data_IF_198121546768
#
_entry.id   IF_198121546768
#
_cell.length_a   1.000
_cell.length_b   1.000
_cell.length_c   1.000
_cell.angle_alpha   90.00
_cell.angle_beta   90.00
_cell.angle_gamma   90.00
#
_symmetry.space_group_name_H-M   'P 1'
#
loop_
_entity.id
_entity.type
_entity.pdbx_description
1 polymer ?
#
# COMPACT_ATOMS: atom_id res chain seq x y z
N UNK A 1 21.70 -15.28 16.34
CA UNK A 1 20.44 -14.69 15.45
C UNK A 1 19.30 -15.77 15.57
N UNK A 2 18.48 -14.70 15.28
CA UNK A 2 16.77 -15.51 15.29
C UNK A 2 15.37 -14.32 15.60
N UNK A 3 14.54 -14.91 14.81
CA UNK A 3 12.95 -14.42 15.71
C UNK A 3 12.76 -15.07 16.93
N UNK A 4 12.38 -13.82 17.67
CA UNK A 4 11.82 -14.65 18.80
C UNK A 4 10.79 -14.50 18.99
N UNK A 5 9.91 -15.43 19.08
CA UNK A 5 8.03 -15.95 18.61
C UNK A 5 8.03 -16.47 20.54
N UNK A 6 6.65 -15.50 20.95
CA UNK A 6 5.67 -15.26 22.18
C UNK A 6 5.07 -16.78 22.58
N UNK A 7 4.82 -17.16 21.26
CA UNK A 7 4.13 -18.40 21.02
C UNK A 7 3.80 -19.30 19.71
N UNK A 8 4.17 -20.45 19.95
CA UNK A 8 3.77 -21.85 18.85
C UNK A 8 2.48 -21.79 18.48
N UNK A 9 1.72 -21.44 17.05
CA UNK A 9 0.23 -22.10 17.00
C UNK A 9 0.25 -22.92 16.03
N UNK A 10 -0.43 -23.99 16.36
CA UNK A 10 -0.89 -25.44 15.86
C UNK A 10 -2.30 -24.86 15.63
N UNK A 11 -1.97 -24.97 13.88
CA UNK A 11 -3.37 -25.07 13.29
C UNK A 11 -4.07 -26.22 13.35
N UNK A 12 -5.22 -26.14 13.06
CA UNK A 12 -5.90 -27.95 12.74
C UNK A 12 -5.12 -28.41 12.50
N UNK A 13 -4.52 -29.38 12.87
CA UNK A 13 -3.53 -30.53 12.43
C UNK A 13 -3.87 -31.72 12.67
N UNK A 14 -4.77 -32.80 11.69
CA UNK A 14 -4.90 -33.99 12.55
C UNK A 14 -4.12 -34.99 12.37
N UNK A 15 -3.00 -34.80 11.71
CA UNK A 15 -1.60 -35.75 11.05
C UNK A 15 -0.27 -34.90 11.48
N UNK A 16 0.60 -35.56 12.54
CA UNK A 16 1.39 -35.19 13.13
C UNK A 16 2.56 -35.98 13.03
N UNK A 17 4.02 -35.81 12.78
CA UNK A 17 5.11 -36.93 13.32
C UNK A 17 5.31 -37.01 14.41
N UNK A 18 5.13 -37.83 15.23
CA UNK A 18 5.43 -37.79 16.76
C UNK A 18 6.48 -37.23 17.05
N UNK A 19 7.49 -37.02 16.46
CA UNK A 19 9.08 -36.55 16.95
C UNK A 19 8.54 -34.79 17.27
N UNK A 20 7.73 -34.67 15.96
CA UNK A 20 6.91 -33.09 15.94
C UNK A 20 6.92 -32.71 17.44
N UNK A 21 5.79 -33.83 17.98
CA UNK A 21 4.67 -33.27 19.34
C UNK A 21 5.43 -33.24 20.21
N UNK A 22 6.80 -34.71 20.08
CA UNK A 22 7.54 -34.35 21.54
C UNK A 22 8.07 -33.29 21.53
N UNK A 23 8.68 -32.71 20.61
CA UNK A 23 9.36 -31.29 20.17
C UNK A 23 8.81 -29.94 21.07
N UNK A 24 7.62 -30.37 20.17
CA UNK A 24 6.51 -28.87 20.67
C UNK A 24 6.63 -29.01 22.02
N UNK A 25 6.10 -30.32 23.22
CA UNK A 25 5.98 -30.41 24.11
C UNK A 25 7.17 -30.47 25.39
N UNK A 26 8.78 -30.38 24.66
CA UNK A 26 9.71 -30.19 24.88
C UNK A 26 10.07 -28.51 25.44
N UNK A 27 9.51 -27.83 24.33
CA UNK A 27 9.73 -26.39 24.02
C UNK A 27 8.61 -25.55 24.97
N UNK A 28 7.41 -26.35 25.49
CA UNK A 28 6.87 -26.05 26.16
C UNK A 28 7.08 -26.25 27.25
N UNK A 29 7.74 -27.47 27.56
CA UNK A 29 8.19 -27.53 29.54
C UNK A 29 9.02 -26.86 29.80
N UNK A 30 9.92 -26.26 28.47
CA UNK A 30 10.79 -25.22 28.79
C UNK A 30 10.65 -24.05 28.78
N UNK A 31 9.41 -23.37 28.54
CA UNK A 31 8.82 -22.25 28.72
C UNK A 31 8.26 -21.43 27.57
N UNK A 32 7.67 -22.39 26.46
CA UNK A 32 6.98 -21.64 25.56
C UNK A 32 5.56 -21.87 25.65
N UNK A 33 4.78 -21.50 24.80
CA UNK A 33 3.36 -20.99 25.18
C UNK A 33 2.86 -21.55 23.62
N UNK A 34 2.69 -22.96 23.68
CA UNK A 34 1.64 -23.97 22.57
C UNK A 34 0.16 -23.36 22.71
N UNK A 35 -0.37 -23.30 21.33
CA UNK A 35 -1.61 -22.77 21.24
C UNK A 35 -2.12 -24.01 20.25
N UNK A 36 -2.96 -24.91 20.45
CA UNK A 36 -3.57 -26.27 19.55
C UNK A 36 -4.98 -25.05 19.14
N UNK A 37 -5.42 -24.93 17.81
CA UNK A 37 -6.83 -25.02 17.31
C UNK A 37 -7.29 -25.46 16.73
N UNK A 38 -8.33 -26.03 17.30
CA UNK A 38 -9.67 -26.88 16.91
C UNK A 38 -9.26 -28.31 17.54
N UNK A 39 -8.20 -28.93 16.90
CA UNK A 39 -8.05 -30.24 17.68
C UNK A 39 -6.46 -30.80 18.08
N UNK A 40 -6.29 -31.29 18.76
CA UNK A 40 -4.90 -32.05 19.03
C UNK A 40 -4.66 -33.02 18.25
N UNK A 41 -3.64 -33.60 17.30
CA UNK A 41 -3.50 -34.36 16.54
C UNK A 41 -3.51 -36.04 17.09
N UNK A 42 -4.16 -36.73 16.17
CA UNK A 42 -4.79 -38.04 16.60
C UNK A 42 -4.11 -38.73 15.34
N UNK A 43 -3.21 -38.20 14.34
CA UNK A 43 -2.74 -39.44 13.01
C UNK A 43 -1.06 -39.56 13.44
N UNK A 44 -0.35 -40.44 12.63
CA UNK A 44 0.89 -39.94 12.35
C UNK A 44 1.05 -40.37 10.60
N UNK A 45 2.26 -39.73 10.07
CA UNK A 45 2.24 -39.64 8.60
C UNK A 45 2.94 -41.29 8.49
N UNK A 46 3.12 -41.58 7.31
CA UNK A 46 3.98 -42.32 6.56
C UNK A 46 3.61 -43.80 7.31
N UNK A 47 3.89 -44.99 6.74
CA UNK A 47 3.45 -46.14 7.08
C UNK A 47 4.41 -47.29 7.91
N UNK A 48 6.18 -46.67 7.96
CA UNK A 48 6.88 -47.38 8.60
C UNK A 48 7.12 -47.83 9.67
N UNK A 49 6.72 -47.85 10.57
CA UNK A 49 6.81 -48.32 11.83
C UNK A 49 5.11 -47.40 12.67
N UNK A 50 4.16 -47.44 11.89
CA UNK A 50 3.24 -46.26 12.01
C UNK A 50 2.38 -46.84 13.32
N UNK A 51 1.80 -47.96 13.29
CA UNK A 51 1.13 -48.39 14.59
C UNK A 51 1.79 -47.98 16.20
N UNK A 52 3.12 -48.26 15.91
CA UNK A 52 3.85 -48.04 17.16
C UNK A 52 4.03 -46.59 17.40
N UNK A 53 4.66 -46.00 16.48
CA UNK A 53 4.10 -44.50 16.60
C UNK A 53 2.62 -43.74 16.87
N UNK A 54 1.77 -44.30 16.64
CA UNK A 54 0.64 -43.64 16.73
C UNK A 54 -0.43 -44.25 18.04
N UNK A 55 0.37 -45.37 18.71
CA UNK A 55 0.41 -45.89 20.36
C UNK A 55 0.69 -45.25 21.30
N UNK A 56 2.28 -44.93 20.74
CA UNK A 56 2.89 -43.79 21.53
C UNK A 56 2.41 -42.20 21.50
N UNK A 57 2.14 -41.41 20.48
CA UNK A 57 1.08 -40.50 20.00
C UNK A 57 -0.36 -40.68 20.98
N UNK A 58 -0.48 -41.35 21.31
CA UNK A 58 -1.86 -41.76 21.94
C UNK A 58 -1.64 -41.95 23.23
N UNK A 59 -0.56 -42.68 23.90
CA UNK A 59 -0.02 -42.61 25.34
C UNK A 59 0.07 -41.20 25.89
N UNK A 60 1.09 -40.65 24.86
CA UNK A 60 1.70 -39.25 25.41
C UNK A 60 0.03 -37.93 25.67
N UNK A 61 -0.38 -37.93 24.35
CA UNK A 61 -2.12 -37.34 24.27
C UNK A 61 -2.89 -37.61 25.80
N UNK A 62 -2.40 -38.55 26.07
CA UNK A 62 -3.47 -39.27 27.35
C UNK A 62 -3.33 -38.73 28.49
N UNK A 63 -1.74 -38.53 28.96
CA UNK A 63 -1.01 -37.68 30.04
C UNK A 63 -1.50 -36.58 30.43
N UNK A 64 -1.35 -35.77 28.82
CA UNK A 64 -1.79 -34.55 29.43
C UNK A 64 -3.55 -34.06 29.68
N UNK A 65 -4.06 -34.86 29.56
CA UNK A 65 -6.09 -34.28 30.12
C UNK A 65 -6.15 -33.03 29.22
N UNK A 66 -6.14 -32.82 28.27
CA UNK A 66 -6.19 -31.50 27.37
C UNK A 66 -7.74 -31.91 26.77
N UNK A 67 -8.53 -30.76 27.10
CA UNK A 67 -9.70 -30.78 26.39
C UNK A 67 -9.94 -29.79 25.40
N UNK A 68 -11.18 -29.70 24.08
CA UNK A 68 -11.22 -28.68 23.44
C UNK A 68 -12.94 -28.27 24.09
N UNK A 69 -12.79 -27.05 24.76
CA UNK A 69 -14.11 -26.69 25.13
C UNK A 69 -14.68 -25.32 24.39
N UNK A 70 -15.99 -24.60 24.11
CA UNK A 70 -16.43 -23.81 23.87
C UNK A 70 -15.22 -22.72 23.75
N UNK A 71 -15.24 -22.49 24.93
CA UNK A 71 -14.13 -21.42 25.17
C UNK A 71 -12.37 -21.85 25.23
N UNK A 72 -11.56 -21.01 25.00
CA UNK A 72 -10.32 -21.24 25.34
C UNK A 72 -9.89 -21.97 26.78
N UNK A 73 -9.12 -23.08 26.72
CA UNK A 73 -8.61 -23.35 28.14
C UNK A 73 -7.09 -23.42 28.29
N UNK A 74 -6.50 -22.91 28.92
CA UNK A 74 -5.24 -22.75 29.12
C UNK A 74 -4.68 -23.30 30.28
N UNK A 75 -3.95 -24.32 30.33
CA UNK A 75 -3.01 -25.47 31.37
C UNK A 75 -1.60 -24.93 31.57
N UNK A 76 -1.61 -24.79 32.76
CA UNK A 76 0.01 -24.79 33.01
C UNK A 76 1.19 -26.29 32.69
N UNK A 77 2.06 -25.88 31.96
CA UNK A 77 3.04 -27.55 31.35
C UNK A 77 4.67 -27.04 31.42
N UNK A 78 5.43 -27.45 32.49
CA UNK A 78 6.08 -27.10 32.70
C UNK A 78 6.59 -25.51 33.36
N UNK A 79 7.70 -25.38 32.96
CA UNK A 79 8.11 -23.61 32.64
C UNK A 79 6.77 -22.92 31.94
N UNK A 80 5.91 -23.83 30.99
CA UNK A 80 5.51 -22.94 29.89
C UNK A 80 3.83 -23.27 30.08
N UNK A 81 3.54 -22.73 28.83
CA UNK A 81 1.93 -23.51 29.08
C UNK A 81 1.28 -23.66 27.14
N UNK A 82 0.05 -24.73 27.35
CA UNK A 82 -0.65 -24.88 26.63
C UNK A 82 -1.65 -24.44 26.58
N UNK A 83 -2.26 -24.10 25.19
CA UNK A 83 -3.90 -23.10 25.09
C UNK A 83 -4.66 -24.61 23.64
N UNK A 84 -5.57 -24.75 24.46
CA UNK A 84 -6.42 -25.44 23.65
C UNK A 84 -7.83 -24.32 23.47
N UNK A 85 -8.29 -24.49 22.12
CA UNK A 85 -9.42 -23.24 21.50
C UNK A 85 -9.87 -23.68 20.36
N UNK A 86 -11.02 -23.59 20.06
CA UNK A 86 -11.83 -24.14 18.87
C UNK A 86 -11.73 -23.29 17.94
N UNK A 87 -11.40 -22.00 18.23
CA UNK A 87 -11.15 -21.20 17.00
C UNK A 87 -10.43 -19.61 17.28
N UNK A 88 -9.65 -18.91 15.79
CA UNK A 88 -8.89 -18.02 16.55
C UNK A 88 -9.40 -16.36 17.49
N UNK A 89 -10.62 -16.82 17.44
CA UNK A 89 -11.21 -15.19 18.59
C UNK A 89 -11.15 -15.89 19.88
N UNK A 90 -11.48 -16.96 20.16
CA UNK A 90 -11.38 -17.68 21.44
C UNK A 90 -10.00 -17.72 22.09
N UNK A 91 -8.80 -18.52 21.36
CA UNK A 91 -7.50 -18.48 21.58
C UNK A 91 -7.26 -17.02 21.79
N UNK A 92 -7.42 -15.56 21.07
CA UNK A 92 -6.75 -14.97 21.12
C UNK A 92 -7.68 -14.15 22.30
N UNK A 93 -8.34 -14.46 22.74
CA UNK A 93 -8.84 -13.88 24.08
C UNK A 93 -8.13 -14.31 25.59
N UNK A 94 -7.71 -16.07 25.22
CA UNK A 94 -6.57 -15.64 26.85
C UNK A 94 -5.12 -15.93 26.11
N UNK A 95 -4.90 -14.58 25.58
CA UNK A 95 -3.41 -14.51 25.05
C UNK A 95 -3.13 -13.07 25.21
N UNK A 96 -2.18 -12.61 25.87
CA UNK A 96 -1.80 -12.09 25.81
C UNK A 96 -1.16 -10.88 24.07
N UNK A 97 -1.74 -11.55 23.66
CA UNK A 97 -1.00 -10.63 22.16
C UNK A 97 -2.24 -10.20 21.73
N UNK A 98 -1.47 -8.97 21.30
CA UNK A 98 -2.40 -7.68 20.81
C UNK A 98 -2.51 -7.11 19.88
N UNK A 99 -3.41 -7.40 18.65
CA UNK A 99 -3.03 -6.62 17.73
C UNK A 99 -2.99 -5.69 17.04
N UNK A 100 -1.82 -4.56 16.76
CA UNK A 100 -1.49 -3.37 16.91
C UNK A 100 -2.61 -2.19 16.05
N UNK A 101 -2.94 -1.67 16.22
CA UNK A 101 -4.22 -0.65 16.12
C UNK A 101 -3.77 -0.70 14.51
N UNK A 102 -2.57 -0.24 13.89
CA UNK A 102 -2.39 -0.16 12.30
C UNK A 102 -3.31 -1.14 11.51
N UNK A 103 -3.36 -2.86 11.89
CA UNK A 103 -4.14 -3.48 11.33
C UNK A 103 -5.28 -3.90 12.13
N UNK A 104 -5.33 -3.61 13.52
CA UNK A 104 -7.10 -4.19 13.69
C UNK A 104 -8.20 -2.78 13.67
N UNK A 105 -7.79 -1.63 13.74
CA UNK A 105 -8.86 -0.50 13.28
C UNK A 105 -8.67 -0.60 11.72
N UNK A 106 -7.49 -0.11 11.23
CA UNK A 106 -7.39 0.50 9.68
C UNK A 106 -7.24 -0.72 8.47
N UNK A 107 -6.64 -1.64 9.22
CA UNK A 107 -6.75 -2.96 8.13
C UNK A 107 -5.05 -2.44 7.26
N UNK A 108 -4.38 -1.94 7.81
CA UNK A 108 -3.06 -1.80 7.09
C UNK A 108 -2.22 -2.97 7.31
N UNK A 109 -1.26 -2.85 6.33
CA UNK A 109 -0.42 -4.37 6.42
C UNK A 109 1.04 -3.54 6.83
N UNK A 110 1.28 -4.11 7.78
CA UNK A 110 3.35 -4.39 8.08
C UNK A 110 4.18 -5.01 8.23
N UNK A 111 5.54 -4.64 7.95
CA UNK A 111 6.10 -5.39 8.19
C UNK A 111 7.27 -4.34 9.62
N UNK A 112 7.63 -5.26 10.01
CA UNK A 112 8.47 -4.52 11.33
C UNK A 112 9.69 -4.90 11.75
N UNK A 113 10.77 -4.44 11.79
CA UNK A 113 12.27 -4.89 12.39
C UNK A 113 12.54 -3.98 13.57
N UNK A 114 13.04 -4.43 14.26
CA UNK A 114 13.64 -4.40 15.46
C UNK A 114 15.17 -4.08 15.24
N UNK A 115 15.75 -2.87 15.78
CA UNK A 115 16.73 -2.10 16.39
C UNK A 115 17.27 -2.25 17.63
N UNK A 116 18.84 -1.63 17.81
CA UNK A 116 18.68 -1.33 19.45
C UNK A 116 18.33 -0.28 20.00
N UNK A 117 18.16 0.90 19.41
CA UNK A 117 17.85 1.96 19.31
C UNK A 117 16.37 2.19 19.39
N UNK A 118 15.54 1.38 18.68
CA UNK A 118 13.93 1.26 18.27
C UNK A 118 13.79 0.70 17.38
N UNK A 119 12.74 0.78 16.47
CA UNK A 119 12.01 0.07 15.57
C UNK A 119 11.96 0.73 13.91
N UNK A 120 11.91 -0.13 12.76
CA UNK A 120 11.04 0.34 11.69
C UNK A 120 9.81 -0.21 11.39
N UNK A 121 9.07 0.56 10.98
CA UNK A 121 7.64 -0.38 10.35
C UNK A 121 8.13 0.01 8.88
N UNK A 122 7.55 -0.74 7.84
CA UNK A 122 7.05 -0.23 6.60
C UNK A 122 5.49 -0.71 6.84
N UNK A 123 4.57 0.51 6.46
CA UNK A 123 3.36 0.40 6.62
C UNK A 123 2.65 0.98 5.09
N UNK A 124 1.41 0.11 4.75
CA UNK A 124 1.01 0.02 3.46
C UNK A 124 -0.36 -0.10 3.45
N UNK A 125 -0.93 0.66 3.20
CA UNK A 125 -3.11 0.97 2.97
C UNK A 125 -3.34 0.38 1.73
N UNK A 126 -3.31 -0.63 1.90
CA UNK A 126 -3.75 -1.76 0.20
C UNK A 126 -5.68 -1.86 0.32
N UNK A 127 -6.39 -1.36 1.63
CA UNK A 127 -7.73 -1.33 1.56
C UNK A 127 -7.74 -0.13 0.99
N UNK A 128 -8.93 0.02 0.50
CA UNK A 128 -9.81 1.23 0.24
C UNK A 128 -10.25 2.09 1.49
N UNK A 129 -9.16 2.41 2.68
CA UNK A 129 -9.24 2.95 3.56
C UNK A 129 -8.25 3.94 3.67
N UNK A 130 -8.96 5.41 4.40
CA UNK A 130 -7.29 6.75 4.61
C UNK A 130 -7.06 6.12 6.74
N UNK A 131 -6.14 6.79 6.79
CA UNK A 131 -6.03 6.96 8.04
C UNK A 131 -5.55 8.45 8.08
N UNK A 132 -6.47 9.77 8.94
CA UNK A 132 -5.89 10.53 9.43
C UNK A 132 -6.54 10.78 10.67
N UNK A 133 -5.73 10.07 11.54
CA UNK A 133 -6.22 10.09 13.16
C UNK A 133 -4.62 9.80 14.04
N UNK A 134 -4.86 9.95 15.15
CA UNK A 134 -3.63 9.32 16.35
C UNK A 134 -4.31 7.89 16.38
N UNK A 135 -2.60 7.16 15.67
CA UNK A 135 -2.28 6.05 16.04
C UNK A 135 -1.41 5.05 17.02
N UNK A 136 -1.62 4.14 18.18
CA UNK A 136 -1.11 4.16 18.72
C UNK A 136 0.05 2.67 18.20
N UNK A 137 1.34 2.93 18.22
CA UNK A 137 2.39 2.03 18.18
C UNK A 137 2.24 0.94 18.90
N UNK A 138 2.51 -0.27 18.21
CA UNK A 138 2.70 -1.51 19.15
C UNK A 138 4.39 -1.42 19.85
N UNK A 139 5.03 -0.20 20.41
CA UNK A 139 6.07 -0.16 21.09
C UNK A 139 6.18 1.37 21.57
N UNK A 140 6.74 1.73 22.70
CA UNK A 140 7.21 3.32 23.23
C UNK A 140 8.23 3.56 22.36
N UNK A 141 7.98 4.88 22.27
CA UNK A 141 9.46 5.64 21.47
C UNK A 141 9.40 6.94 21.92
N UNK A 142 10.68 7.78 22.08
CA UNK A 142 10.48 9.21 22.18
C UNK A 142 10.99 9.82 21.41
N UNK A 143 11.08 9.37 20.23
CA UNK A 143 11.38 10.25 18.79
C UNK A 143 10.59 9.11 17.72
N UNK A 144 10.15 9.67 16.77
CA UNK A 144 9.67 9.06 15.53
C UNK A 144 9.30 9.92 14.45
N UNK A 145 9.74 9.22 13.41
CA UNK A 145 9.95 10.05 11.88
C UNK A 145 9.80 8.86 10.70
N UNK A 146 8.54 9.99 10.03
CA UNK A 146 7.87 9.36 9.17
C UNK A 146 8.95 9.44 7.46
N UNK A 147 8.90 8.47 7.13
CA UNK A 147 9.65 8.74 5.66
C UNK A 147 8.45 8.40 4.34
N UNK A 148 8.29 9.43 3.50
CA UNK A 148 7.30 8.85 2.11
C UNK A 148 8.32 7.98 1.40
N UNK A 149 8.50 6.97 1.27
CA UNK A 149 9.50 5.96 0.32
C UNK A 149 9.69 6.04 -1.05
N UNK A 150 7.97 7.23 -1.54
CA UNK A 150 8.16 7.70 -2.76
C UNK A 150 8.71 8.94 -3.19
N UNK A 151 8.74 10.01 -2.39
CA UNK A 151 9.46 11.06 -2.63
C UNK A 151 10.78 11.28 -1.70
N UNK A 152 11.19 10.73 -0.93
CA UNK A 152 11.92 10.75 0.03
C UNK A 152 11.81 12.23 1.03
N UNK A 153 10.38 12.31 1.12
CA UNK A 153 10.10 13.32 2.24
C UNK A 153 10.37 13.12 3.87
N UNK A 154 10.45 13.59 4.41
CA UNK A 154 10.84 13.28 6.06
C UNK A 154 10.10 14.01 7.34
N UNK A 155 9.35 13.96 7.56
CA UNK A 155 8.80 14.59 8.50
C UNK A 155 8.86 13.66 9.87
N UNK A 156 8.92 15.19 10.82
CA UNK A 156 8.54 14.52 12.50
C UNK A 156 7.14 14.06 12.65
N UNK A 157 7.03 12.91 13.41
CA UNK A 157 5.87 12.82 13.53
C UNK A 157 5.04 13.58 14.61
N UNK A 158 4.26 13.92 14.72
CA UNK A 158 3.27 14.59 16.00
C UNK A 158 3.28 13.29 16.61
N UNK A 159 3.49 13.35 18.34
CA UNK A 159 3.39 12.38 19.67
C UNK A 159 2.94 13.01 20.52
N UNK A 160 2.09 12.02 21.46
CA UNK A 160 1.39 11.47 22.43
C UNK A 160 1.63 10.45 23.28
N UNK A 161 1.46 10.72 24.14
CA UNK A 161 1.48 9.38 25.00
C UNK A 161 -0.32 9.14 25.89
N UNK A 162 -0.49 8.22 25.39
CA UNK A 162 -2.06 7.77 25.76
C UNK A 162 -2.40 6.56 26.12
N UNK A 163 -2.85 6.59 27.69
CA UNK A 163 -2.25 4.98 28.69
C UNK A 163 -1.01 4.02 28.49
N UNK A 164 -0.06 5.04 29.10
CA UNK A 164 1.46 4.73 28.65
C UNK A 164 2.05 4.28 27.56
N UNK A 165 1.31 4.15 26.20
CA UNK A 165 1.61 4.01 25.07
C UNK A 165 1.60 4.68 23.81
N UNK A 166 2.99 5.34 23.19
CA UNK A 166 2.96 6.28 22.52
C UNK A 166 1.94 5.93 21.00
N UNK A 167 1.54 7.23 20.87
CA UNK A 167 0.72 7.65 19.74
C UNK A 167 1.35 8.54 18.94
N UNK A 168 1.13 8.38 17.49
CA UNK A 168 1.26 9.13 16.67
C UNK A 168 0.16 9.46 15.67
N UNK A 169 0.02 10.64 15.32
CA UNK A 169 -0.33 11.46 14.36
C UNK A 169 -0.83 11.05 12.72
N UNK A 170 -0.63 10.09 12.34
CA UNK A 170 -0.52 9.38 11.09
C UNK A 170 -1.87 10.01 9.80
N UNK A 171 -1.24 10.50 8.60
CA UNK A 171 -2.02 10.45 7.41
C UNK A 171 -1.57 9.39 6.47
N UNK A 172 -2.27 8.63 6.02
CA UNK A 172 -2.18 7.29 5.27
C UNK A 172 -3.32 7.26 4.04
N UNK A 173 -3.59 7.43 2.45
CA UNK A 173 -4.11 7.09 1.78
C UNK A 173 -4.44 5.87 1.59
N UNK A 174 -5.58 5.12 0.58
CA UNK A 174 -5.94 4.34 0.03
C UNK A 174 -4.60 4.19 -1.46
N UNK A 175 -3.63 3.31 -0.99
CA UNK A 175 -2.39 2.83 -1.75
C UNK A 175 -1.31 3.29 -1.54
N UNK A 176 -0.94 3.92 -0.36
CA UNK A 176 0.01 4.64 0.21
C UNK A 176 1.04 4.16 1.27
N UNK A 177 2.26 4.11 1.12
CA UNK A 177 3.33 3.62 2.35
C UNK A 177 3.99 4.66 2.63
N UNK A 178 4.20 3.67 3.49
CA UNK A 178 4.85 4.82 4.98
C UNK A 178 6.08 4.42 6.06
N UNK A 179 7.25 4.34 5.47
CA UNK A 179 8.34 3.87 6.97
C UNK A 179 8.29 5.07 8.35
N UNK A 180 7.56 4.24 9.18
CA UNK A 180 8.11 4.71 10.64
C UNK A 180 9.12 4.04 11.19
N UNK A 181 9.97 4.73 11.63
CA UNK A 181 11.33 5.28 12.11
C UNK A 181 11.20 5.83 13.90
N UNK A 182 11.39 4.75 14.99
CA UNK A 182 10.95 5.09 16.04
C UNK A 182 12.58 4.98 16.54
N UNK A 183 12.89 5.79 17.67
CA UNK A 183 13.80 6.22 18.54
C UNK A 183 13.53 6.28 20.03
N UNK A 184 14.25 5.57 20.80
CA UNK A 184 14.76 6.06 22.37
C UNK A 184 15.17 7.12 22.34
N UNK A 185 15.57 8.02 21.52
CA UNK A 185 16.24 8.91 21.68
C UNK A 185 16.86 9.54 20.07
N UNK A 186 15.83 11.06 19.71
CA UNK A 186 16.09 11.60 18.33
C UNK A 186 17.80 11.86 18.18
N UNK A 187 17.82 11.04 16.78
CA UNK A 187 19.53 10.94 16.40
C UNK A 187 20.01 12.72 16.29
N UNK A 188 20.94 13.08 16.33
CA UNK A 188 21.34 14.67 16.12
C UNK A 188 21.40 15.51 14.97
N UNK A 189 21.61 14.12 13.78
CA UNK A 189 21.50 14.97 12.46
C UNK A 189 20.06 15.43 12.35
N UNK A 190 19.23 14.69 12.81
CA UNK A 190 17.74 14.93 12.98
C UNK A 190 17.05 16.13 13.55
N UNK A 191 18.06 16.07 14.43
CA UNK A 191 17.77 17.53 15.43
C UNK A 191 17.91 18.88 14.56
N UNK A 192 19.03 18.79 13.67
CA UNK A 192 19.80 20.39 13.30
C UNK A 192 18.53 20.08 11.77
N UNK A 193 17.79 19.27 11.34
CA UNK A 193 16.84 19.39 9.88
C UNK A 193 16.14 19.78 10.69
N UNK A 194 16.13 21.04 9.35
CA UNK A 194 14.60 21.62 8.85
C UNK A 194 13.49 20.60 8.67
N UNK A 195 12.90 20.00 9.61
CA UNK A 195 12.06 18.55 9.05
C UNK A 195 10.61 19.10 8.99
N UNK A 196 9.73 18.51 7.84
CA UNK A 196 8.33 18.69 7.04
C UNK A 196 7.46 18.51 8.33
N UNK A 197 6.75 19.39 8.57
CA UNK A 197 5.62 19.36 9.54
C UNK A 197 3.89 18.59 8.75
N UNK A 198 3.36 17.59 9.16
CA UNK A 198 2.04 17.32 8.52
C UNK A 198 1.59 18.55 8.84
N UNK A 199 0.68 18.33 6.93
CA UNK A 199 0.50 19.25 6.52
C UNK A 199 -1.01 18.52 6.24
N UNK A 200 -2.19 19.57 6.17
CA UNK A 200 -3.65 19.18 6.08
C UNK A 200 -4.40 20.19 4.67
N UNK A 201 -4.82 19.40 4.06
CA UNK A 201 -5.80 19.65 2.84
C UNK A 201 -6.95 20.34 2.93
N UNK A 202 -7.91 21.38 2.48
CA UNK A 202 -8.55 22.09 2.68
C UNK A 202 -9.29 22.22 1.24
N UNK A 203 -9.67 21.01 1.15
CA UNK A 203 -10.49 20.94 -0.13
C UNK A 203 -11.95 21.63 -0.12
N UNK A 204 -12.23 22.81 0.74
CA UNK A 204 -13.30 24.05 0.55
C UNK A 204 -12.59 24.30 -0.25
N UNK A 205 -11.33 24.87 -0.08
CA UNK A 205 -10.61 25.81 -0.62
C UNK A 205 -9.76 25.26 -2.16
N UNK A 206 -10.45 24.22 -2.68
CA UNK A 206 -9.46 23.80 -4.08
C UNK A 206 -10.29 24.00 -5.08
N UNK A 207 -9.33 24.61 -5.92
CA UNK A 207 -8.94 25.27 -7.11
C UNK A 207 -8.64 24.42 -8.29
N UNK A 208 -10.07 24.05 -9.25
CA UNK A 208 -9.93 23.71 -10.68
C UNK A 208 -9.20 24.55 -11.76
N UNK A 209 -8.40 23.61 -12.23
CA UNK A 209 -7.57 24.13 -13.15
C UNK A 209 -8.58 24.37 -14.75
N UNK A 210 -9.22 24.96 -14.10
CA UNK A 210 -9.85 25.29 -15.58
C UNK A 210 -9.60 26.82 -16.66
N UNK A 211 -9.48 25.83 -18.49
CA UNK A 211 -8.68 27.67 -18.97
C UNK A 211 -8.96 26.49 -20.64
N UNK A 212 -8.00 27.46 -21.64
CA UNK A 212 -7.82 27.21 -22.73
C UNK A 212 -6.78 26.06 -22.65
N UNK A 213 -6.68 24.54 -22.21
CA UNK A 213 -5.17 23.60 -22.76
C UNK A 213 -5.24 23.32 -23.98
N UNK A 214 -4.16 23.88 -23.82
CA UNK A 214 -3.04 23.40 -25.21
C UNK A 214 -2.70 21.77 -25.07
N UNK A 215 -3.18 21.34 -26.29
CA UNK A 215 -3.03 19.61 -26.65
C UNK A 215 -2.26 19.59 -27.45
N UNK A 216 -1.14 18.38 -27.41
CA UNK A 216 -0.43 17.79 -28.82
C UNK A 216 -0.12 16.32 -28.32
N UNK A 217 -0.36 15.58 -29.57
CA UNK A 217 0.40 14.31 -29.05
C UNK A 217 2.07 14.42 -29.43
N UNK A 218 2.50 13.54 -28.58
CA UNK A 218 3.96 13.76 -28.48
C UNK A 218 4.70 12.74 -29.20
N UNK A 219 4.63 11.51 -28.55
CA UNK A 219 5.84 10.31 -28.65
C UNK A 219 4.57 8.88 -28.51
N UNK A 220 4.79 7.75 -29.65
CA UNK A 220 3.69 6.74 -29.30
C UNK A 220 3.26 6.25 -30.71
N UNK A 221 2.47 5.30 -30.50
CA UNK A 221 1.94 4.96 -31.83
C UNK A 221 0.49 5.03 -31.68
N UNK A 222 -0.06 5.02 -33.60
CA UNK A 222 0.51 4.68 -34.64
C UNK A 222 1.28 6.25 -34.67
N UNK A 223 2.51 6.13 -35.40
CA UNK A 223 3.34 7.26 -35.94
C UNK A 223 2.98 8.16 -36.87
N UNK A 224 1.96 7.80 -37.46
CA UNK A 224 1.00 8.65 -38.36
C UNK A 224 -0.24 9.55 -37.78
N UNK A 225 0.09 9.57 -36.01
CA UNK A 225 -1.06 10.14 -35.71
C UNK A 225 -0.31 12.15 -35.48
N UNK A 226 -1.47 12.92 -36.20
CA UNK A 226 -0.80 14.35 -36.33
C UNK A 226 -0.66 14.91 -34.79
N UNK A 227 0.60 15.19 -34.99
CA UNK A 227 0.92 15.97 -33.96
C UNK A 227 1.10 17.43 -33.58
N UNK A 228 0.14 18.15 -34.73
CA UNK A 228 -0.25 19.32 -34.72
C UNK A 228 -1.41 19.43 -33.31
N UNK A 229 -0.79 20.55 -32.61
CA UNK A 229 -1.72 21.42 -31.17
C UNK A 229 -2.78 21.50 -31.91
N UNK A 230 -4.23 21.45 -30.79
CA UNK A 230 -5.24 21.77 -30.67
C UNK A 230 -5.60 22.71 -29.35
N UNK A 231 -6.38 22.99 -28.93
CA UNK A 231 -7.14 23.38 -27.34
C UNK A 231 -8.27 22.50 -26.93
N UNK A 232 -7.87 22.19 -26.16
CA UNK A 232 -9.54 21.65 -24.82
C UNK A 232 -10.12 22.85 -24.27
N UNK A 233 -11.18 23.03 -24.20
CA UNK A 233 -11.90 23.74 -23.24
C UNK A 233 -13.33 23.42 -22.62
N UNK A 234 -13.75 23.67 -21.88
CA UNK A 234 -12.98 24.35 -20.63
C UNK A 234 -12.00 23.98 -19.91
N UNK A 235 -12.05 22.64 -20.20
CA UNK A 235 -11.22 21.61 -19.11
C UNK A 235 -10.49 20.50 -20.27
N UNK A 236 -9.95 20.20 -20.10
CA UNK A 236 -9.30 18.57 -20.81
C UNK A 236 -9.95 17.19 -20.80
N UNK A 237 -10.53 16.77 -22.11
CA UNK A 237 -11.26 15.37 -21.61
C UNK A 237 -10.04 14.21 -22.64
N UNK A 238 -11.05 12.66 -22.63
CA UNK A 238 -10.09 12.01 -22.73
C UNK A 238 -9.78 12.48 -24.52
N UNK A 239 -8.41 12.11 -24.72
CA UNK A 239 -8.07 11.87 -26.24
C UNK A 239 -8.85 10.63 -26.85
N UNK A 240 -9.48 9.71 -26.88
CA UNK A 240 -10.20 8.67 -27.13
C UNK A 240 -11.73 9.24 -27.84
N UNK A 241 -12.08 10.75 -27.12
CA UNK A 241 -13.24 10.97 -27.59
C UNK A 241 -12.79 12.33 -28.85
N UNK A 242 -12.07 12.17 -29.49
CA UNK A 242 -11.07 13.25 -30.40
C UNK A 242 -11.94 12.66 -31.79
N UNK A 243 -12.42 13.78 -32.47
CA UNK A 243 -12.71 12.86 -34.31
C UNK A 243 -11.72 12.94 -35.02
N UNK A 244 -10.43 11.91 -34.34
CA UNK A 244 -9.21 11.95 -35.14
C UNK A 244 -8.81 10.11 -34.90
N UNK A 245 -9.48 9.40 -36.15
CA UNK A 245 -9.47 8.00 -35.83
C UNK A 245 -8.31 7.55 -35.23
N UNK A 246 -7.20 7.67 -35.12
CA UNK A 246 -6.07 7.57 -34.54
C UNK A 246 -6.11 7.54 -32.78
N UNK A 247 -6.55 8.55 -32.51
CA UNK A 247 -6.74 8.81 -30.74
C UNK A 247 -7.48 7.77 -30.28
N UNK A 248 -8.50 6.80 -30.84
CA UNK A 248 -8.77 5.73 -30.04
C UNK A 248 -8.08 4.63 -29.73
N UNK A 249 -7.40 4.20 -30.79
CA UNK A 249 -5.99 3.25 -30.64
C UNK A 249 -4.26 3.64 -30.54
N UNK A 250 -4.44 5.17 -30.48
CA UNK A 250 -3.16 5.69 -29.87
C UNK A 250 -2.60 5.21 -28.38
N UNK A 251 -1.17 4.41 -28.30
CA UNK A 251 -0.41 4.36 -27.51
C UNK A 251 0.88 4.94 -26.89
N UNK A 252 0.76 6.08 -25.91
CA UNK A 252 1.97 7.20 -25.77
C UNK A 252 1.59 8.41 -24.86
N UNK A 253 2.00 9.06 -25.53
CA UNK A 253 2.50 10.50 -24.63
C UNK A 253 2.04 11.63 -25.14
N UNK A 254 0.71 12.50 -24.92
CA UNK A 254 0.54 13.42 -25.15
C UNK A 254 0.97 14.46 -23.93
N UNK A 255 0.99 15.27 -24.25
CA UNK A 255 1.01 16.81 -23.74
C UNK A 255 0.06 17.82 -23.67
N UNK A 256 -0.09 18.30 -22.24
CA UNK A 256 -1.18 19.39 -22.02
C UNK A 256 -0.50 20.75 -21.56
N UNK A 257 -0.68 21.86 -21.94
CA UNK A 257 -0.35 22.99 -21.23
C UNK A 257 -1.33 23.80 -20.85
N UNK A 258 -1.12 24.68 -20.25
CA UNK A 258 -1.90 25.87 -19.18
C UNK A 258 -1.43 26.77 -18.91
N UNK A 259 -1.71 27.94 -18.88
CA UNK A 259 -1.56 28.99 -17.98
C UNK A 259 -2.49 29.63 -17.45
N UNK A 260 -2.15 29.52 -16.25
CA UNK A 260 -3.59 30.34 -15.16
C UNK A 260 -2.85 31.63 -14.28
N UNK A 261 -4.24 32.09 -13.41
CA UNK A 261 -3.55 32.81 -12.34
C UNK A 261 -3.45 32.24 -11.15
N UNK A 262 -2.80 31.72 -10.41
CA UNK A 262 -2.96 31.72 -8.71
C UNK A 262 -3.61 32.64 -8.15
N UNK A 263 -4.42 32.27 -7.22
CA UNK A 263 -5.28 32.96 -6.77
C UNK A 263 -4.20 33.71 -5.60
N UNK A 264 -4.73 34.80 -4.78
CA UNK A 264 -3.77 35.23 -3.62
C UNK A 264 -4.13 34.92 -2.38
N UNK A 265 -4.00 32.95 -1.94
CA UNK A 265 -3.86 32.87 -0.87
C UNK A 265 -3.32 32.13 -0.31
N UNK A 266 -3.06 32.66 1.05
CA UNK A 266 -2.32 32.06 1.87
C UNK A 266 -2.09 30.28 1.92
N UNK A 267 -1.30 29.86 2.30
CA UNK A 267 -1.03 28.69 2.57
C UNK A 267 0.29 27.90 2.06
N UNK A 268 0.50 26.98 3.07
CA UNK A 268 2.37 26.80 3.66
C UNK A 268 2.69 26.01 2.12
N UNK A 269 1.93 25.08 1.92
CA UNK A 269 1.90 24.39 0.24
C UNK A 269 0.76 23.96 -0.01
N UNK A 270 1.25 23.76 -1.72
CA UNK A 270 -0.34 23.38 -2.95
C UNK A 270 -0.07 21.46 -2.88
N UNK A 271 -1.17 20.80 -2.97
CA UNK A 271 -1.49 19.32 -3.61
C UNK A 271 -1.81 19.06 -5.09
N UNK A 272 -1.22 19.07 -5.95
CA UNK A 272 -1.67 19.07 -7.48
C UNK A 272 -2.75 17.59 -7.35
N UNK A 273 -3.63 17.88 -7.67
CA UNK A 273 -4.52 16.16 -7.42
C UNK A 273 -4.99 16.13 -8.67
N UNK A 274 -4.76 14.75 -9.45
CA UNK A 274 -5.57 14.20 -10.80
C UNK A 274 -7.19 13.69 -10.41
N UNK A 275 -7.36 12.99 -9.33
CA UNK A 275 -7.92 12.15 -8.86
C UNK A 275 -8.18 11.09 -9.85
N UNK A 276 -9.53 11.03 -9.92
CA UNK A 276 -9.98 9.82 -11.34
C UNK A 276 -9.40 10.43 -13.25
N UNK A 277 -9.28 11.79 -12.89
CA UNK A 277 -9.22 12.28 -14.15
C UNK A 277 -8.03 11.36 -14.91
N UNK A 278 -6.83 10.89 -14.57
CA UNK A 278 -5.67 10.61 -15.53
C UNK A 278 -5.80 9.25 -15.37
N UNK A 279 -5.10 8.85 -17.02
CA UNK A 279 -5.15 7.87 -17.68
C UNK A 279 -3.98 7.60 -18.51
N UNK A 280 -2.49 7.03 -17.79
CA UNK A 280 -2.62 6.63 -16.69
C UNK A 280 -1.34 6.90 -15.75
N UNK A 281 0.00 7.90 -16.55
CA UNK A 281 0.88 8.18 -15.88
C UNK A 281 0.99 9.50 -16.39
N UNK A 282 1.49 10.55 -15.35
CA UNK A 282 2.06 11.70 -15.59
C UNK A 282 3.56 12.18 -15.24
N UNK A 283 3.64 13.03 -15.96
CA UNK A 283 5.38 14.05 -15.71
C UNK A 283 4.81 15.31 -16.03
N UNK A 284 4.50 16.02 -14.21
CA UNK A 284 4.43 17.60 -14.54
C UNK A 284 5.78 18.12 -14.59
N UNK A 285 5.51 19.29 -15.33
CA UNK A 285 6.35 20.72 -15.01
C UNK A 285 5.76 22.34 -14.76
N UNK A 286 5.90 22.70 -13.85
CA UNK A 286 5.67 23.91 -13.64
C UNK A 286 6.19 25.25 -13.90
N UNK A 287 6.31 25.94 -14.44
CA UNK A 287 6.67 27.33 -15.12
C UNK A 287 8.14 27.40 -15.46
N UNK A 288 8.45 25.92 -16.18
CA UNK A 288 9.77 25.60 -16.33
C UNK A 288 10.33 24.13 -16.21
N UNK A 289 10.01 24.25 -14.60
CA UNK A 289 10.78 23.11 -13.97
C UNK A 289 10.13 22.23 -13.78
N UNK A 290 10.44 20.82 -13.88
CA UNK A 290 10.50 19.57 -13.46
C UNK A 290 9.97 19.10 -11.99
N UNK A 291 8.44 19.26 -11.66
CA UNK A 291 8.25 18.35 -10.49
C UNK A 291 7.91 17.48 -10.47
N UNK A 292 8.20 16.43 -11.02
CA UNK A 292 8.07 14.75 -11.22
C UNK A 292 7.13 14.31 -11.45
N UNK A 293 7.07 12.55 -11.44
CA UNK A 293 6.04 11.76 -12.15
C UNK A 293 4.91 11.82 -11.14
N UNK A 294 3.59 11.01 -11.38
CA UNK A 294 2.87 10.79 -10.93
C UNK A 294 2.23 9.54 -11.58
N UNK A 295 2.21 7.76 -11.02
CA UNK A 295 1.83 6.82 -11.93
C UNK A 295 1.48 5.80 -10.80
N UNK A 296 0.70 5.96 -9.80
CA UNK A 296 0.10 5.48 -8.52
C UNK A 296 -0.93 6.24 -8.29
N UNK A 297 -1.98 5.24 -7.62
CA UNK A 297 -3.07 5.88 -6.63
C UNK A 297 -2.51 6.31 -5.45
N UNK A 298 -2.52 7.45 -4.84
CA UNK A 298 -3.64 8.68 -4.87
C UNK A 298 -3.19 9.25 -5.96
N UNK A 299 -3.38 9.45 -7.24
CA UNK A 299 -2.67 10.24 -8.40
C UNK A 299 -2.16 12.17 -7.88
N UNK A 300 -1.48 12.26 -6.57
CA UNK A 300 -0.93 13.34 -6.26
C UNK A 300 0.18 13.68 -6.28
N UNK A 301 0.37 15.32 -5.91
CA UNK A 301 1.74 15.69 -5.83
C UNK A 301 1.81 16.90 -5.22
N UNK A 302 3.04 17.10 -3.99
CA UNK A 302 3.24 18.94 -4.00
C UNK A 302 3.86 19.81 -4.90
N UNK A 303 3.31 21.23 -5.10
CA UNK A 303 3.91 21.57 -6.19
C UNK A 303 3.72 23.00 -5.66
N UNK A 304 3.62 23.32 -3.99
CA UNK A 304 3.62 24.88 -3.70
C UNK A 304 4.94 25.80 -4.16
N UNK A 305 6.31 24.75 -3.92
CA UNK A 305 7.55 25.97 -4.27
C UNK A 305 7.98 25.65 -5.94
N UNK A 306 6.96 25.33 -6.65
CA UNK A 306 7.34 25.95 -7.93
C UNK A 306 6.35 27.01 -8.20
N UNK A 307 5.30 27.16 -7.66
CA UNK A 307 3.79 28.22 -7.92
C UNK A 307 3.96 29.52 -7.46
N UNK A 308 3.73 30.74 -8.58
CA UNK A 308 3.84 31.87 -8.12
C UNK A 308 2.93 32.55 -7.74
N UNK A 309 2.66 32.71 -6.36
CA UNK A 309 1.17 33.08 -5.48
C UNK A 309 0.77 34.81 -6.31
N UNK A 310 -0.38 35.01 -7.18
CA UNK A 310 -1.31 35.97 -7.10
C UNK A 310 -0.61 36.30 -8.53
N UNK A 311 0.48 35.44 -9.33
CA UNK A 311 0.68 35.65 -10.56
C UNK A 311 0.27 34.93 -11.63
N UNK A 312 0.29 35.02 -12.79
CA UNK A 312 0.28 33.75 -14.05
C UNK A 312 1.62 32.21 -13.74
N UNK A 313 1.08 31.33 -13.79
CA UNK A 313 1.89 30.30 -13.57
C UNK A 313 1.16 29.43 -15.09
N UNK A 314 2.49 28.80 -15.44
CA UNK A 314 2.45 27.72 -16.68
C UNK A 314 2.60 26.15 -15.75
N UNK A 315 1.72 25.21 -16.48
CA UNK A 315 1.46 24.01 -16.24
C UNK A 315 1.74 23.27 -17.26
N UNK A 316 2.74 22.19 -17.44
CA UNK A 316 2.58 21.00 -18.66
C UNK A 316 2.51 20.25 -17.91
N UNK A 317 1.54 19.15 -18.63
CA UNK A 317 1.06 17.84 -18.27
C UNK A 317 1.32 16.84 -19.38
N UNK A 318 2.93 15.79 -19.31
CA UNK A 318 2.87 15.16 -20.32
C UNK A 318 2.37 13.77 -19.58
N UNK A 319 1.12 13.27 -20.47
CA UNK A 319 0.15 12.26 -19.68
C UNK A 319 0.70 10.87 -20.46
N UNK A 320 0.71 9.70 -20.42
CA UNK A 320 1.14 8.46 -20.97
C UNK A 320 0.08 7.39 -20.86
N UNK A 321 -0.28 6.56 -21.26
CA UNK A 321 -1.71 5.56 -21.60
C UNK A 321 -1.01 4.31 -21.82
N UNK A 322 -1.76 3.26 -21.20
CA UNK A 322 -1.24 2.10 -21.56
C UNK A 322 -1.12 1.46 -22.86
N UNK A 323 -0.79 0.60 -23.61
CA UNK A 323 -0.31 0.15 -25.04
C UNK A 323 -2.39 -0.67 -24.97
N UNK A 324 -3.09 -1.06 -24.26
CA UNK A 324 -4.14 -1.63 -24.35
C UNK A 324 -4.94 -1.14 -25.61
N UNK A 325 -5.51 -0.21 -25.67
CA UNK A 325 -6.35 0.31 -26.90
C UNK A 325 -5.08 -0.20 -28.53
N UNK A 326 -4.05 -0.05 -28.48
CA UNK A 326 -3.20 -0.14 -29.72
C UNK A 326 -3.40 -1.75 -30.11
N UNK A 327 -2.95 -2.34 -28.43
CA UNK A 327 -3.31 -3.91 -28.75
C UNK A 327 -4.23 -4.76 -29.18
N UNK A 328 -5.43 -3.88 -28.51
CA UNK A 328 -6.75 -4.34 -28.58
C UNK A 328 -7.05 -4.29 -30.64
N UNK A 329 -6.57 -3.01 -30.82
CA UNK A 329 -6.84 -2.24 -32.16
C UNK A 329 -6.10 -3.62 -33.13
N UNK A 330 -5.07 -3.56 -32.82
CA UNK A 330 -4.01 -4.78 -33.54
C UNK A 330 -4.07 -6.27 -33.76
N UNK A 331 -5.11 -6.58 -33.05
CA UNK A 331 -6.11 -7.94 -32.76
C UNK A 331 -7.22 -7.93 -33.65
N UNK A 332 -8.18 -6.68 -33.33
CA UNK A 332 -8.89 -6.55 -34.17
C UNK A 332 -8.41 -6.30 -35.78
N UNK A 333 -7.86 -5.99 -36.25
CA UNK A 333 -7.22 -6.12 -37.31
C UNK A 333 -5.83 -7.30 -38.10
N UNK A 334 -5.70 -8.17 -37.03
CA UNK A 334 -5.30 -9.21 -37.26
C UNK A 334 -3.68 -9.03 -37.58
N UNK A 335 -3.02 -8.33 -36.94
CA UNK A 335 -1.85 -7.23 -37.20
C UNK A 335 -0.75 -8.22 -36.24
N UNK A 336 0.21 -9.16 -36.67
CA UNK A 336 1.09 -9.85 -36.09
C UNK A 336 1.87 -8.97 -35.15
N UNK A 337 1.53 -8.71 -33.88
CA UNK A 337 2.43 -7.80 -33.06
C UNK A 337 3.64 -8.78 -31.90
N UNK A 338 2.89 -10.13 -31.48
CA UNK A 338 3.22 -10.47 -30.20
C UNK A 338 4.49 -11.93 -31.03
N UNK A 339 5.35 -10.98 -31.44
CA UNK A 339 7.09 -11.24 -31.35
C UNK A 339 8.01 -11.83 -30.82
N UNK A 340 6.88 -12.53 -29.51
CA UNK A 340 7.84 -13.14 -28.63
C UNK A 340 8.79 -14.20 -28.94
N UNK A 341 9.62 -14.40 -28.11
CA UNK A 341 10.44 -15.94 -27.63
C UNK A 341 10.10 -16.22 -26.18
N UNK A 342 9.89 -17.33 -26.48
CA UNK A 342 9.67 -18.20 -24.99
C UNK A 342 8.62 -17.91 -24.21
N UNK A 343 7.75 -17.38 -24.36
CA UNK A 343 6.60 -16.95 -23.62
C UNK A 343 4.97 -17.39 -24.37
N UNK A 344 4.31 -17.56 -23.54
CA UNK A 344 3.13 -18.07 -23.94
C UNK A 344 2.18 -17.70 -23.49
N UNK A 345 1.83 -16.84 -24.09
CA UNK A 345 0.61 -15.74 -23.26
C UNK A 345 -0.59 -16.42 -23.74
N UNK A 346 -1.41 -16.98 -22.92
CA UNK A 346 -2.19 -17.45 -22.93
C UNK A 346 -3.20 -17.20 -21.50
N UNK A 347 -4.76 -17.86 -22.00
CA UNK A 347 -5.48 -17.44 -20.43
C UNK A 347 -5.04 -18.26 -19.39
N UNK A 348 -6.34 -17.89 -18.28
CA UNK A 348 -5.93 -18.79 -17.28
C UNK A 348 -6.23 -20.22 -17.73
N UNK A 349 -7.15 -20.68 -18.60
CA UNK A 349 -7.69 -21.45 -18.71
C UNK A 349 -6.16 -22.67 -20.37
N UNK A 350 -5.03 -22.27 -20.11
CA UNK A 350 -3.86 -22.45 -21.03
C UNK A 350 -4.45 -22.31 -22.34
N UNK A 351 -5.41 -21.30 -22.70
CA UNK A 351 -5.91 -21.27 -24.54
C UNK A 351 -5.67 -20.12 -25.01
N UNK A 352 -5.09 -19.77 -26.19
CA UNK A 352 -4.85 -18.81 -26.81
C UNK A 352 -5.70 -17.90 -27.04
N UNK A 353 -5.44 -16.69 -26.35
CA UNK A 353 -6.12 -15.23 -26.45
C UNK A 353 -6.29 -14.38 -27.12
N UNK A 354 -7.07 -13.44 -27.30
CA UNK A 354 -6.76 -12.20 -28.29
C UNK A 354 -7.89 -11.40 -27.40
N UNK A 355 -7.34 -10.22 -27.65
CA UNK A 355 -7.88 -9.04 -27.14
C UNK A 355 -9.15 -7.61 -27.96
N UNK A 356 -8.99 -8.32 -28.71
CA UNK A 356 -10.06 -8.16 -29.94
C UNK A 356 -11.54 -7.59 -29.23
N UNK A 357 -11.72 -7.80 -27.79
CA UNK A 357 -13.27 -7.76 -27.20
C UNK A 357 -12.59 -6.79 -26.55
N UNK A 358 -11.65 -6.24 -26.00
CA UNK A 358 -11.94 -4.94 -25.67
C UNK A 358 -12.36 -3.87 -25.75
N UNK A 359 -13.26 -2.84 -24.99
CA UNK A 359 -13.82 -1.57 -25.50
C UNK A 359 -12.21 -0.75 -25.57
N UNK A 360 -12.47 0.31 -25.94
CA UNK A 360 -11.71 1.41 -25.91
C UNK A 360 -11.70 1.87 -24.62
N UNK A 361 -10.13 2.51 -24.16
CA UNK A 361 -10.17 2.73 -22.78
C UNK A 361 -10.18 4.17 -22.88
N UNK A 362 -10.52 4.82 -21.73
CA UNK A 362 -10.15 5.89 -21.26
C UNK A 362 -8.60 6.73 -21.56
N UNK A 363 -8.02 7.52 -21.89
CA UNK A 363 -6.18 8.01 -22.04
C UNK A 363 -6.22 8.90 -22.19
N UNK A 364 -5.47 10.01 -21.35
CA UNK A 364 -4.97 11.37 -20.99
C UNK A 364 -5.61 11.84 -19.90
N UNK A 365 -6.09 13.08 -19.88
CA UNK A 365 -6.81 13.59 -18.93
C UNK A 365 -7.98 14.01 -19.50
N UNK A 366 -9.18 13.30 -18.31
CA UNK A 366 -10.65 12.99 -18.66
C UNK A 366 -10.92 14.59 -18.20
N UNK A 367 -10.66 15.31 -16.98
CA UNK A 367 -10.85 16.60 -16.44
C UNK A 367 -9.55 16.87 -15.92
N UNK A 368 -9.76 18.80 -15.77
CA UNK A 368 -8.84 18.95 -15.16
C UNK A 368 -8.45 18.65 -13.12
N UNK A 369 -6.98 18.71 -13.48
CA UNK A 369 -6.82 18.78 -11.75
C UNK A 369 -6.97 20.29 -11.38
N UNK A 370 -6.92 19.24 -9.97
CA UNK A 370 -7.33 20.34 -9.05
C UNK A 370 -5.70 20.97 -8.01
N UNK A 371 -6.05 22.32 -7.92
CA UNK A 371 -4.97 22.88 -6.73
C UNK A 371 -5.50 22.87 -5.49
N UNK A 372 -5.34 21.86 -4.37
CA UNK A 372 -5.62 22.07 -3.14
C UNK A 372 -4.86 22.68 -2.18
N UNK A 373 -4.60 23.59 -1.25
CA UNK A 373 -4.26 24.47 -0.38
C UNK A 373 -3.82 23.43 0.65
N UNK A 374 -2.63 23.59 1.07
CA UNK A 374 -1.71 22.63 2.21
C UNK A 374 -1.82 23.35 3.50
N UNK A 375 -1.97 22.96 4.64
CA UNK A 375 -2.00 24.34 5.75
C UNK A 375 -0.85 23.10 6.73
N UNK A 376 -0.09 23.52 7.60
CA UNK A 376 0.73 23.32 8.74
C UNK A 376 -0.62 23.12 9.97
N UNK A 377 -0.84 21.31 10.56
CA UNK A 377 -1.25 21.55 11.28
C UNK A 377 -1.08 22.42 12.82
N UNK A 378 -1.95 23.36 13.21
CA UNK A 378 -1.95 24.29 14.12
C UNK A 378 -1.58 23.02 15.38
N UNK A 379 -0.64 23.13 16.29
CA UNK A 379 -0.08 22.15 17.46
C UNK A 379 -1.29 22.13 18.40
#
# INVERSE_FOLDING_TARGET
EGNVYKSILVPRCEVMPLETLEKLLDLAEQGARLMFLGNLPSQVPGLFQAEERLAKMQDVLSEMELEFLPDAKVYSYGKGSIVTAPDLASLLSVSSLTKEELSAKYGAKFARRQYADGKVYFVSMLQNKQIDDWVMLGCDAKAVMLFNPMTGEKTRAQMRHHQGKTQIYLQLQAGESVIIRTWDQMPQHYQNETLQQVLRKDEQQAVRLKGKWQFAFADGWPETISKEGFAMSPEPFSWTDLEIDQAKNFAGTAVYKLRFKMPKKKADDWCLDFGESLYESARVRINGEDVGKVWAVPYQMNVGKYLKTGKYNEIEIAVTNLPANLISDYDKRGVEWRIFKDINIVSVFYKPITFDVWDTKESGLTAAPVLIPLYHTQP
#
